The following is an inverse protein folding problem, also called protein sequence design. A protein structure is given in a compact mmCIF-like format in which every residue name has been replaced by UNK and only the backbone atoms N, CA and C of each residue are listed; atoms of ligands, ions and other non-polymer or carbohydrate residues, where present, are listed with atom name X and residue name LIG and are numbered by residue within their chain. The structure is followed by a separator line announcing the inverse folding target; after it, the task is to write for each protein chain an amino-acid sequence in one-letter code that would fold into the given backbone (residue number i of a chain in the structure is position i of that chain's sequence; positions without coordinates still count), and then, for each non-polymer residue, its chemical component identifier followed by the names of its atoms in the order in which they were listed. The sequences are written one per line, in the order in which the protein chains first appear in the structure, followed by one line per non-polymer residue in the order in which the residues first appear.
data_IF_659860259315
#
_entry.id   IF_659860259315
#
_cell.length_a   1.000
_cell.length_b   1.000
_cell.length_c   1.000
_cell.angle_alpha   90.00
_cell.angle_beta   90.00
_cell.angle_gamma   90.00
#
_symmetry.space_group_name_H-M   'P 1'
#
loop_
_entity.id
_entity.type
_entity.pdbx_description
1 polymer ?
#
# COMPACT_ATOMS: atom_id res chain seq x y z
N UNK A 1 17.61 0.54 -15.16
CA UNK A 1 16.00 0.63 -14.99
C UNK A 1 15.24 1.73 -15.49
N UNK A 2 14.04 1.70 -15.75
CA UNK A 2 13.46 2.53 -16.68
C UNK A 2 12.46 3.63 -15.48
N UNK A 3 12.55 4.83 -15.41
CA UNK A 3 11.13 5.64 -14.63
C UNK A 3 10.45 5.07 -14.15
N UNK A 4 9.82 4.30 -15.60
CA UNK A 4 8.76 3.77 -14.98
C UNK A 4 8.55 2.41 -14.41
N UNK A 5 9.53 1.85 -14.40
CA UNK A 5 9.36 0.56 -13.83
C UNK A 5 9.67 0.63 -12.04
N UNK A 6 10.35 1.59 -11.63
CA UNK A 6 10.05 1.90 -10.35
C UNK A 6 8.97 2.57 -9.45
N UNK A 7 8.49 3.47 -10.77
CA UNK A 7 6.32 3.53 -10.60
C UNK A 7 5.64 2.37 -10.39
N UNK A 8 6.02 1.92 -11.62
CA UNK A 8 5.25 0.24 -11.21
C UNK A 8 5.47 -0.46 -9.64
N UNK A 9 7.23 -0.64 -9.58
CA UNK A 9 7.32 -1.27 -8.45
C UNK A 9 6.91 -0.58 -7.18
N UNK A 10 6.64 0.64 -7.42
CA UNK A 10 6.18 1.76 -6.30
C UNK A 10 4.53 1.61 -5.72
N UNK A 11 3.77 1.36 -6.72
CA UNK A 11 2.15 1.53 -6.83
C UNK A 11 1.80 0.85 -5.66
N UNK A 12 2.17 -0.36 -4.93
CA UNK A 12 1.77 -0.90 -3.29
C UNK A 12 1.99 -0.02 -2.66
N UNK A 13 2.74 0.99 -2.36
CA UNK A 13 3.28 1.62 -1.89
C UNK A 13 2.74 3.37 -1.73
N UNK A 14 2.24 3.46 -2.94
CA UNK A 14 1.40 4.86 -2.81
C UNK A 14 -0.14 5.13 -2.64
N UNK A 15 -0.50 6.07 -2.01
CA UNK A 15 -1.68 6.72 -2.01
C UNK A 15 -3.15 6.80 -2.95
N UNK A 16 -4.05 6.46 -2.76
CA UNK A 16 -4.94 6.43 -3.56
C UNK A 16 -4.98 7.93 -5.05
N UNK A 17 -4.61 8.70 -3.95
CA UNK A 17 -4.99 10.09 -4.55
C UNK A 17 -3.72 10.36 -5.81
N UNK A 18 -2.40 9.58 -5.31
CA UNK A 18 -1.12 9.55 -5.99
C UNK A 18 -1.18 8.92 -7.45
N UNK A 19 -2.11 7.71 -7.23
CA UNK A 19 -2.13 6.98 -8.30
C UNK A 19 -3.43 7.37 -9.17
N UNK A 20 -4.21 7.95 -8.75
CA UNK A 20 -5.24 8.42 -9.65
C UNK A 20 -4.52 9.36 -10.29
N UNK A 21 -3.45 10.23 -9.96
CA UNK A 21 -2.84 11.40 -10.88
C UNK A 21 -2.33 10.56 -11.43
N UNK A 22 -1.19 9.59 -11.46
CA UNK A 22 -0.32 8.94 -12.31
C UNK A 22 -1.25 8.03 -13.42
N UNK A 23 -2.38 7.82 -12.71
CA UNK A 23 -3.23 7.34 -13.86
C UNK A 23 -4.20 8.05 -15.11
N UNK A 24 -4.01 9.40 -14.26
CA UNK A 24 -4.75 10.84 -15.43
C UNK A 24 -3.55 10.54 -16.53
N UNK A 25 -2.57 10.89 -15.98
CA UNK A 25 -1.01 11.23 -16.31
C UNK A 25 -0.87 10.38 -17.88
N UNK A 26 -1.12 8.96 -17.35
CA UNK A 26 -0.84 7.81 -18.31
C UNK A 26 -1.66 8.11 -19.37
N UNK A 27 -3.68 8.17 -19.16
CA UNK A 27 -4.17 8.39 -19.96
C UNK A 27 -3.95 9.73 -20.97
N UNK A 28 -3.58 10.70 -20.48
CA UNK A 28 -3.42 12.10 -21.19
C UNK A 28 -1.99 11.66 -22.19
N UNK A 29 -1.18 10.59 -21.71
CA UNK A 29 0.10 10.10 -23.20
C UNK A 29 -0.73 9.44 -23.75
N UNK A 30 -1.62 8.21 -23.33
CA UNK A 30 -2.47 7.37 -24.31
C UNK A 30 -2.92 8.30 -25.18
N UNK A 31 -4.18 9.09 -25.04
CA UNK A 31 -4.66 9.48 -25.89
C UNK A 31 -4.25 10.50 -26.99
N UNK A 32 -2.33 10.98 -26.44
CA UNK A 32 -1.87 11.66 -27.83
C UNK A 32 -1.75 10.54 -28.86
N UNK A 33 -1.70 9.30 -28.46
CA UNK A 33 -1.13 8.27 -29.42
C UNK A 33 0.12 7.87 -29.52
N UNK A 34 0.55 6.23 -30.00
CA UNK A 34 2.23 6.39 -30.46
C UNK A 34 2.95 6.90 -31.43
N UNK A 35 2.00 7.47 -32.44
CA UNK A 35 2.93 8.01 -33.46
C UNK A 35 3.62 9.87 -32.58
N UNK A 36 2.62 10.51 -31.76
CA UNK A 36 2.92 11.71 -30.72
C UNK A 36 3.74 11.34 -29.43
N UNK A 37 3.72 10.30 -29.54
CA UNK A 37 4.57 10.27 -27.64
C UNK A 37 5.72 9.04 -27.59
N UNK A 38 6.78 9.18 -27.38
CA UNK A 38 7.73 8.30 -27.05
C UNK A 38 7.45 7.31 -25.49
N UNK A 39 6.44 8.08 -24.90
CA UNK A 39 6.64 7.51 -23.89
C UNK A 39 5.33 6.61 -23.48
N UNK A 40 4.44 6.55 -24.92
CA UNK A 40 3.08 5.83 -25.15
C UNK A 40 3.23 4.61 -24.43
N UNK A 41 3.93 3.59 -24.81
CA UNK A 41 4.15 2.10 -24.16
C UNK A 41 4.62 2.62 -22.70
N UNK A 42 5.35 3.07 -21.55
CA UNK A 42 5.29 3.39 -20.98
C UNK A 42 4.08 3.51 -20.12
N UNK A 43 3.23 4.13 -20.47
CA UNK A 43 1.74 4.85 -20.22
C UNK A 43 0.45 3.48 -19.93
N UNK A 44 1.21 2.78 -21.26
CA UNK A 44 0.56 1.47 -21.13
C UNK A 44 0.30 0.95 -20.17
N UNK A 45 2.21 0.30 -19.60
CA UNK A 45 1.96 -0.53 -18.67
C UNK A 45 1.90 -0.14 -17.65
N UNK A 46 1.93 1.39 -17.30
CA UNK A 46 1.42 1.77 -16.26
C UNK A 46 0.05 1.87 -15.98
N UNK A 47 -0.76 2.21 -16.58
CA UNK A 47 -1.99 1.54 -16.99
C UNK A 47 -2.68 0.69 -16.56
N UNK A 48 -2.23 -0.48 -16.68
CA UNK A 48 -2.39 -1.77 -16.78
C UNK A 48 -1.92 -2.94 -15.47
N UNK A 49 -0.51 -1.88 -15.25
CA UNK A 49 -0.45 -2.28 -13.63
C UNK A 49 -1.15 -1.67 -12.37
N UNK A 50 -1.00 -0.32 -13.11
CA UNK A 50 -2.30 0.49 -11.83
C UNK A 50 -3.77 -0.19 -11.54
N UNK A 51 -4.27 -0.92 -13.22
CA UNK A 51 -5.82 -1.51 -12.92
C UNK A 51 -6.06 -2.89 -12.80
N UNK A 52 -4.34 -3.52 -12.68
CA UNK A 52 -4.19 -4.66 -12.10
C UNK A 52 -4.20 -4.53 -10.27
N UNK A 53 -3.54 -3.53 -9.85
CA UNK A 53 -3.65 -3.32 -8.66
C UNK A 53 -4.57 -2.81 -7.99
N UNK A 54 -5.37 -2.09 -8.62
CA UNK A 54 -6.98 -1.74 -8.17
C UNK A 54 -8.01 -2.69 -8.45
N UNK A 55 -7.97 -3.15 -8.85
CA UNK A 55 -8.85 -4.71 -8.80
C UNK A 55 -8.59 -5.56 -7.98
N UNK A 56 -7.53 -6.06 -7.42
CA UNK A 56 -6.72 -6.56 -6.62
C UNK A 56 -7.14 -5.79 -5.17
N UNK A 57 -7.65 -4.31 -5.19
CA UNK A 57 -8.02 -3.65 -3.98
C UNK A 57 -9.43 -4.27 -4.01
N UNK A 58 -9.62 -4.29 -2.28
CA UNK A 58 -11.02 -4.46 -1.53
C UNK A 58 -11.56 -3.30 -1.91
N UNK A 59 -13.10 -3.39 -2.46
CA UNK A 59 -13.84 -2.05 -2.01
C UNK A 59 -14.07 -1.36 -0.51
N UNK A 60 -14.27 -0.24 -0.51
CA UNK A 60 -14.22 0.96 0.89
C UNK A 60 -14.93 0.41 1.92
N UNK A 61 -15.82 -0.23 1.57
CA UNK A 61 -17.15 -1.02 2.37
C UNK A 61 -16.93 -2.43 2.68
N UNK A 62 -15.43 -2.85 2.39
CA UNK A 62 -15.04 -4.07 2.83
C UNK A 62 -13.69 -3.76 3.99
N UNK A 63 -14.00 -2.38 4.70
CA UNK A 63 -12.79 -1.83 5.82
C UNK A 63 -13.63 -1.26 6.91
N UNK A 64 -12.59 -2.47 7.93
CA UNK A 64 -13.04 -1.79 9.41
C UNK A 64 -12.18 -0.70 10.06
N UNK A 65 -12.04 0.26 10.51
CA UNK A 65 -11.37 0.90 12.17
C UNK A 65 -11.11 0.12 13.10
N UNK A 66 -10.03 0.21 13.15
CA UNK A 66 -9.44 -0.76 14.30
C UNK A 66 -7.83 -0.51 14.79
N UNK A 67 -7.67 -0.02 15.98
CA UNK A 67 -6.17 0.12 16.41
C UNK A 67 -5.89 1.58 15.51
N UNK A 68 -6.32 2.73 15.14
CA UNK A 68 -6.02 4.10 14.79
C UNK A 68 -5.80 3.46 13.08
N UNK A 69 -6.13 2.29 12.41
CA UNK A 69 -5.95 2.01 10.84
C UNK A 69 -7.28 1.55 10.46
N UNK A 70 -7.58 1.65 8.80
CA UNK A 70 -8.53 0.80 8.42
C UNK A 70 -8.09 -0.49 7.86
N UNK A 71 -9.02 -1.43 8.44
CA UNK A 71 -8.15 -2.75 8.41
C UNK A 71 -9.37 -3.51 6.88
N UNK A 72 -8.99 -4.21 6.49
CA UNK A 72 -9.85 -5.75 5.81
C UNK A 72 -10.47 -6.09 6.41
N UNK A 73 -11.90 -6.09 6.16
CA UNK A 73 -12.64 -6.71 7.25
C UNK A 73 -12.52 -7.83 7.31
N UNK A 74 -12.64 -9.13 8.58
CA UNK A 74 -12.75 -10.42 8.62
C UNK A 74 -13.74 -10.80 7.98
N UNK A 75 -13.29 -12.05 6.74
CA UNK A 75 -14.00 -13.19 6.11
C UNK A 75 -13.94 -14.03 6.46
N UNK A 76 -14.95 -15.18 5.96
CA UNK A 76 -13.96 -16.69 6.23
C UNK A 76 -13.20 -17.16 5.17
N UNK A 77 -12.45 -17.44 5.57
CA UNK A 77 -11.13 -18.39 4.48
C UNK A 77 -9.94 -17.06 4.64
N UNK A 78 -10.02 -15.51 4.76
CA UNK A 78 -9.35 -14.69 4.84
C UNK A 78 -7.95 -15.02 5.27
N UNK A 79 -6.85 -14.92 4.95
CA UNK A 79 -5.60 -15.11 5.65
C UNK A 79 -4.71 -13.55 5.67
N UNK A 80 -4.74 -12.89 4.37
CA UNK A 80 -4.32 -11.86 4.92
C UNK A 80 -5.28 -10.38 4.36
N UNK A 81 -4.84 -9.67 5.86
CA UNK A 81 -5.17 -8.51 6.22
C UNK A 81 -4.77 -7.64 6.09
N UNK A 82 -5.20 -5.99 5.07
CA UNK A 82 -4.21 -5.39 4.73
C UNK A 82 -4.67 -4.17 5.67
N UNK A 83 -3.98 -3.19 6.19
CA UNK A 83 -4.01 -2.03 7.34
C UNK A 83 -3.78 -1.12 6.31
N UNK A 84 -4.53 0.45 6.06
CA UNK A 84 -4.53 1.41 5.46
C UNK A 84 -4.73 2.33 6.52
N UNK A 85 -3.75 3.53 6.07
CA UNK A 85 -3.65 4.97 7.09
C UNK A 85 -4.18 5.85 5.90
N UNK A 86 -5.31 7.00 5.72
CA UNK A 86 -5.63 7.86 4.62
C UNK A 86 -5.61 7.10 3.34
N UNK A 87 -6.52 5.67 3.38
CA UNK A 87 -6.41 4.87 1.96
C UNK A 87 -4.88 4.81 1.36
N UNK A 88 -3.99 4.80 2.09
CA UNK A 88 -2.31 4.24 1.65
C UNK A 88 -1.91 3.25 2.52
N UNK A 89 -2.01 1.86 1.88
CA UNK A 89 -1.03 0.34 2.10
C UNK A 89 -0.47 0.75 3.12
N UNK A 90 -0.40 0.92 4.50
CA UNK A 90 0.78 0.71 5.35
C UNK A 90 1.28 -0.38 6.04
N UNK A 91 0.55 -1.34 6.42
CA UNK A 91 0.41 -2.75 6.90
C UNK A 91 -0.36 -3.67 6.42
N UNK A 92 0.28 -4.82 6.88
CA UNK A 92 -0.33 -6.41 6.22
C UNK A 92 -0.19 -7.24 7.39
N UNK A 93 -1.25 -7.84 7.84
CA UNK A 93 -1.21 -9.24 8.88
C UNK A 93 -1.12 -10.55 7.98
N UNK A 94 -0.30 -11.46 8.27
CA UNK A 94 -0.55 -12.45 7.24
C UNK A 94 -0.99 -13.67 8.27
N UNK A 95 -2.08 -14.26 8.47
CA UNK A 95 -1.90 -15.43 9.38
C UNK A 95 -1.58 -16.94 8.17
N UNK A 96 -0.56 -17.18 8.99
CA UNK A 96 -0.01 -18.52 8.65
C UNK A 96 -0.40 -19.65 8.93
N UNK A 97 -1.10 -19.64 9.99
CA UNK A 97 -1.66 -21.00 10.64
C UNK A 97 -2.48 -20.15 11.88
N UNK A 98 -3.58 -21.42 11.57
CA UNK A 98 -4.02 -20.88 12.96
C UNK A 98 -3.21 -20.48 14.62
N UNK A 99 -3.83 -19.14 15.05
CA UNK A 99 -2.57 -19.00 16.43
C UNK A 99 -1.41 -18.10 16.23
N UNK A 100 -0.74 -18.00 14.84
CA UNK A 100 0.27 -17.60 14.34
C UNK A 100 0.00 -16.67 12.57
N UNK A 101 0.21 -15.14 13.48
CA UNK A 101 0.18 -14.14 12.48
C UNK A 101 1.96 -13.49 12.59
N UNK A 102 2.00 -12.87 11.09
CA UNK A 102 3.38 -12.33 10.79
C UNK A 102 2.90 -10.68 10.79
N UNK A 103 3.34 -9.72 11.21
CA UNK A 103 2.99 -8.40 10.46
C UNK A 103 3.98 -7.89 9.58
N UNK A 104 3.48 -7.07 8.42
CA UNK A 104 4.63 -6.04 7.60
C UNK A 104 3.81 -4.71 8.05
N UNK A 105 4.75 -4.19 7.92
CA UNK A 105 4.41 -2.58 8.22
C UNK A 105 6.14 -2.05 6.84
N UNK A 106 4.82 -0.95 6.00
CA UNK A 106 5.53 -0.45 4.73
C UNK A 106 7.00 -1.35 4.08
N UNK A 107 6.34 -2.17 4.04
CA UNK A 107 7.25 -3.43 3.43
C UNK A 107 8.23 -4.38 4.22
N UNK A 108 8.31 -4.02 5.21
CA UNK A 108 9.38 -4.72 6.19
C UNK A 108 8.41 -5.54 7.41
N UNK A 109 9.20 -6.60 7.18
CA UNK A 109 8.69 -7.80 8.31
C UNK A 109 8.88 -7.42 9.82
N UNK A 110 7.73 -7.74 10.79
CA UNK A 110 7.93 -6.85 12.11
C UNK A 110 8.65 -8.85 12.92
N UNK A 111 10.06 -8.37 13.93
CA UNK A 111 10.65 -9.59 13.95
C UNK A 111 10.12 -10.80 15.07
N UNK A 112 9.11 -10.55 14.73
CA UNK A 112 7.78 -11.55 16.00
C UNK A 112 6.38 -11.91 15.81
N UNK A 113 6.23 -12.90 15.34
CA UNK A 113 4.78 -13.22 15.32
C UNK A 113 3.35 -13.31 16.62
N UNK A 114 2.71 -13.17 16.63
CA UNK A 114 1.61 -12.68 16.79
C UNK A 114 0.63 -14.34 16.94
N UNK A 115 -0.26 -13.93 18.09
CA UNK A 115 -1.17 -15.17 18.04
C UNK A 115 -2.55 -14.84 18.42
N UNK A 116 -2.85 -13.47 18.40
CA UNK A 116 -4.22 -12.91 17.43
C UNK A 116 -4.21 -11.94 16.62
N UNK A 117 -5.37 -11.85 15.89
CA UNK A 117 -5.53 -10.64 14.78
C UNK A 117 -5.28 -9.35 15.55
N UNK A 118 -5.95 -9.12 16.49
CA UNK A 118 -6.18 -7.98 17.25
C UNK A 118 -4.68 -7.26 17.39
N UNK A 119 -3.39 -8.92 18.22
CA UNK A 119 -2.22 -8.14 19.09
C UNK A 119 -1.81 -8.12 17.86
N UNK A 120 -1.70 -8.66 16.81
CA UNK A 120 -1.00 -7.79 15.54
C UNK A 120 -1.37 -6.74 14.53
N UNK A 121 -2.58 -6.43 14.43
CA UNK A 121 -3.22 -4.93 14.44
C UNK A 121 -2.41 -3.97 15.20
N UNK A 122 -2.92 -4.09 16.68
CA UNK A 122 -2.37 -2.95 17.56
C UNK A 122 -0.71 -2.99 16.97
N UNK A 123 0.07 -3.71 17.13
CA UNK A 123 1.78 -4.41 16.79
C UNK A 123 2.22 -3.72 15.30
N UNK A 124 0.99 -3.46 14.78
CA UNK A 124 1.12 -2.75 13.18
C UNK A 124 1.22 -1.19 13.18
N UNK A 125 0.01 -0.90 13.75
CA UNK A 125 -0.31 0.71 14.22
C UNK A 125 0.75 1.27 15.10
N UNK A 126 1.48 0.38 16.39
CA UNK A 126 2.60 0.80 16.93
C UNK A 126 3.88 1.34 16.40
N UNK A 127 4.23 0.19 15.31
CA UNK A 127 5.46 0.23 14.58
C UNK A 127 5.53 0.92 13.82
N UNK A 128 3.75 1.67 13.45
CA UNK A 128 3.80 3.02 12.18
C UNK A 128 4.27 3.79 12.83
N UNK A 129 3.32 4.21 13.83
CA UNK A 129 3.98 5.24 14.45
C UNK A 129 5.32 5.78 15.08
N UNK A 130 6.34 4.54 15.85
CA UNK A 130 7.80 4.78 16.57
C UNK A 130 8.28 5.34 14.95
N UNK A 131 7.96 4.20 13.41
CA UNK A 131 8.87 4.76 12.56
C UNK A 131 8.09 5.99 11.98
N UNK A 132 7.38 6.86 12.54
CA UNK A 132 7.13 8.00 12.04
C UNK A 132 7.50 9.36 12.97
N UNK A 133 7.62 8.80 14.33
CA UNK A 133 8.59 9.56 15.49
C UNK A 133 9.93 9.59 14.85
N UNK A 134 10.39 8.55 14.36
CA UNK A 134 12.16 8.29 14.03
C UNK A 134 12.52 9.48 12.63
N UNK A 135 11.13 9.12 12.30
CA UNK A 135 10.97 10.27 10.79
C UNK A 135 11.40 11.95 10.87
N UNK A 136 10.41 11.93 12.54
CA UNK A 136 10.16 13.63 13.05
C UNK A 136 11.46 14.01 13.40
N UNK A 137 12.40 13.11 14.48
CA UNK A 137 13.57 13.22 14.82
C UNK A 137 14.77 13.86 14.00
N UNK A 138 14.64 12.70 12.76
CA UNK A 138 15.85 13.17 11.71
C UNK A 138 15.82 14.52 10.63
N UNK A 139 14.59 15.37 10.66
CA UNK A 139 14.99 16.35 10.93
C UNK A 139 15.97 17.65 10.94
N UNK A 140 16.73 17.94 10.85
CA UNK A 140 17.42 18.70 11.22
C UNK A 140 16.79 20.27 11.21
N UNK A 141 16.95 20.85 13.04
CA UNK A 141 16.33 22.17 12.79
C UNK A 141 16.96 22.95 12.80
N UNK A 142 16.24 22.98 10.98
CA UNK A 142 16.93 24.90 10.13
C UNK A 142 17.00 25.81 11.88
N UNK A 143 18.16 25.96 12.10
CA UNK A 143 18.68 27.31 12.70
C UNK A 143 18.68 28.54 11.92
#
# INVERSE_FOLDING_TARGET
MSRIDDVITAIPAMTAAKRAVWAANAARVIAKGPRRSPAYADALRLRDALTVFEAACPAEDSLIAACGLDWDRTTAGRTTFRGFDGGRLVARVIRVRPGKFIVQVRGAALPRPYTTLSAARAAAAEALHAGAEDARVALPRAA
#
